data_IF_016515834038
#
_entry.id   IF_016515834038
#
_cell.length_a   1.000
_cell.length_b   1.000
_cell.length_c   1.000
_cell.angle_alpha   90.00
_cell.angle_beta   90.00
_cell.angle_gamma   90.00
#
_symmetry.space_group_name_H-M   'P 1'
#
loop_
_entity.id
_entity.type
_entity.pdbx_description
1 polymer ?
#
# COMPACT_ATOMS: atom_id res chain seq x y z
N UNK A 1 22.05 29.13 -1.75
CA UNK A 1 21.65 27.84 -0.60
C UNK A 1 20.33 27.13 -1.62
N UNK A 2 20.94 25.87 -1.97
CA UNK A 2 19.43 25.29 -2.51
C UNK A 2 18.70 24.70 -1.69
N UNK A 3 18.29 24.71 -1.76
CA UNK A 3 16.74 23.70 -1.15
C UNK A 3 16.00 23.22 -1.65
N UNK A 4 15.87 22.19 -2.14
CA UNK A 4 14.91 21.49 -2.94
C UNK A 4 13.73 20.68 -2.53
N UNK A 5 12.99 20.93 -1.56
CA UNK A 5 11.73 20.10 -1.63
C UNK A 5 10.75 20.68 -1.98
N UNK A 6 10.46 20.07 -3.65
CA UNK A 6 9.03 20.19 -4.25
C UNK A 6 7.85 20.09 -3.31
N UNK A 7 7.10 20.75 -2.26
CA UNK A 7 6.19 21.13 -2.61
C UNK A 7 5.26 21.22 -3.74
N UNK A 8 5.07 20.30 -4.60
CA UNK A 8 3.99 20.14 -6.00
C UNK A 8 2.44 20.41 -4.90
N UNK A 9 2.26 22.00 -5.44
CA UNK A 9 1.06 22.75 -5.02
C UNK A 9 0.05 21.33 -5.10
N UNK A 10 -0.93 21.67 -4.50
CA UNK A 10 -2.41 21.20 -3.97
C UNK A 10 -2.69 20.06 -4.29
N UNK A 11 -1.78 19.15 -4.39
CA UNK A 11 -2.05 17.25 -4.89
C UNK A 11 -2.42 16.57 -3.68
N UNK A 12 -3.33 15.87 -2.69
CA UNK A 12 -3.33 15.41 -2.03
C UNK A 12 -2.08 13.96 -2.02
N UNK A 13 -1.47 14.25 -1.17
CA UNK A 13 -0.54 13.26 -1.13
C UNK A 13 -1.19 11.98 -0.68
N UNK A 14 -0.90 10.93 -1.88
CA UNK A 14 -1.97 9.31 -1.80
C UNK A 14 -0.77 8.34 -1.93
N UNK A 15 -1.14 7.16 -1.39
CA UNK A 15 -0.25 6.09 -0.87
C UNK A 15 -0.75 5.26 -2.58
N UNK A 16 0.13 5.23 -3.29
CA UNK A 16 -0.66 4.36 -4.65
C UNK A 16 -0.49 3.36 -4.81
N UNK A 17 -0.31 2.35 -3.30
CA UNK A 17 -0.68 0.58 -3.40
C UNK A 17 -1.97 0.78 -2.51
N UNK A 18 -2.52 2.07 -1.35
CA UNK A 18 -3.72 1.50 -1.00
C UNK A 18 -4.45 2.68 -0.50
N UNK A 19 -4.13 3.84 -1.59
CA UNK A 19 -4.96 5.02 -1.90
C UNK A 19 -4.84 5.62 -0.14
N UNK A 20 -4.10 5.46 0.74
CA UNK A 20 -4.38 6.03 2.10
C UNK A 20 -3.81 7.84 1.88
N UNK A 21 -4.22 8.49 2.21
CA UNK A 21 -3.65 10.04 2.58
C UNK A 21 -3.29 10.44 3.91
N UNK A 22 -3.50 9.99 4.63
CA UNK A 22 -3.10 10.17 6.20
C UNK A 22 -2.22 8.75 6.52
N UNK A 23 -0.65 9.31 6.44
CA UNK A 23 0.09 8.49 6.98
C UNK A 23 1.08 9.44 7.85
N UNK A 24 1.98 8.66 8.67
CA UNK A 24 2.76 9.45 9.75
C UNK A 24 4.38 9.83 8.75
N UNK A 25 4.56 8.81 7.66
CA UNK A 25 5.38 8.70 7.18
C UNK A 25 5.49 8.39 5.52
N UNK A 26 5.72 9.40 4.57
CA UNK A 26 5.59 8.87 3.35
C UNK A 26 7.36 8.47 3.06
N UNK A 27 6.70 7.03 2.14
CA UNK A 27 8.24 6.65 1.81
C UNK A 27 8.21 6.60 -0.01
N UNK A 28 9.60 6.37 -0.50
CA UNK A 28 9.48 6.26 -1.70
C UNK A 28 9.23 5.25 -2.40
N UNK A 29 8.20 4.76 -3.40
CA UNK A 29 7.71 3.24 -3.99
C UNK A 29 8.07 3.63 -5.28
N UNK A 30 7.51 3.01 -6.46
CA UNK A 30 7.82 2.26 -7.51
C UNK A 30 8.03 3.07 -8.65
N UNK A 31 6.87 4.14 -7.86
CA UNK A 31 6.34 5.62 -8.96
C UNK A 31 7.24 6.78 -8.69
N UNK A 32 8.36 7.04 -7.33
CA UNK A 32 9.31 7.44 -6.80
C UNK A 32 8.54 7.97 -5.71
N UNK A 33 9.57 9.16 -5.21
CA UNK A 33 9.67 9.67 -3.89
C UNK A 33 8.32 9.88 -3.73
N UNK A 34 7.96 9.41 -2.22
CA UNK A 34 6.95 10.34 -1.45
C UNK A 34 5.81 9.27 -2.18
N UNK A 35 5.65 8.24 -2.72
CA UNK A 35 4.77 7.75 -3.33
C UNK A 35 3.58 6.35 -2.67
N UNK A 36 4.06 6.25 -1.68
CA UNK A 36 3.67 5.19 -0.26
C UNK A 36 3.74 5.68 0.82
N UNK A 37 2.73 4.86 1.51
CA UNK A 37 2.78 5.40 2.74
C UNK A 37 3.70 4.22 3.58
N UNK A 38 3.84 4.34 5.15
CA UNK A 38 4.81 4.16 5.84
C UNK A 38 4.49 2.39 6.00
N UNK A 39 3.34 1.90 6.04
CA UNK A 39 3.35 0.19 5.74
C UNK A 39 3.33 -0.26 4.36
N UNK A 40 2.80 0.03 3.69
CA UNK A 40 3.04 -0.14 2.06
C UNK A 40 4.60 0.08 1.97
N UNK A 41 5.50 1.08 2.10
CA UNK A 41 6.58 1.63 1.67
C UNK A 41 7.54 0.44 2.52
N UNK A 42 7.73 0.14 3.80
CA UNK A 42 8.32 -0.90 4.58
C UNK A 42 8.06 -2.46 3.70
N UNK A 43 6.81 -2.76 3.22
CA UNK A 43 6.80 -3.73 3.02
C UNK A 43 7.00 -4.08 1.16
N UNK A 44 6.83 -3.04 0.69
CA UNK A 44 7.80 -2.54 -0.92
C UNK A 44 9.54 -2.73 -0.83
N UNK A 45 10.12 -2.52 0.05
CA UNK A 45 11.75 -2.49 0.48
C UNK A 45 11.73 -3.89 0.60
N UNK A 46 11.09 -4.52 1.19
CA UNK A 46 11.34 -5.90 1.15
C UNK A 46 10.64 -6.96 0.34
N UNK A 47 10.34 -6.31 -0.78
CA UNK A 47 9.61 -7.49 -2.31
C UNK A 47 8.47 -8.28 -1.41
N UNK A 48 7.72 -8.06 -0.62
CA UNK A 48 6.23 -8.33 -0.23
C UNK A 48 5.65 -7.70 0.18
N UNK A 49 5.15 -6.23 -0.96
CA UNK A 49 3.84 -5.87 -0.93
C UNK A 49 3.40 -6.75 -2.04
N UNK A 50 2.30 -7.40 -1.50
CA UNK A 50 1.29 -7.59 -1.93
C UNK A 50 -0.36 -7.07 -2.32
N UNK A 51 -0.73 -7.63 -3.46
CA UNK A 51 -1.67 -6.45 -3.99
C UNK A 51 -2.88 -6.81 -2.81
N UNK A 52 -2.98 -7.81 -2.43
CA UNK A 52 -4.28 -8.23 -1.62
C UNK A 52 -3.63 -8.09 0.15
N UNK A 53 -2.15 -7.38 0.04
CA UNK A 53 -2.36 -6.43 1.60
C UNK A 53 -2.42 -5.33 1.69
N UNK A 54 -3.18 -4.75 2.60
CA UNK A 54 -4.09 -3.56 2.91
C UNK A 54 -4.11 -3.05 3.78
N UNK A 55 -3.85 -1.95 4.52
CA UNK A 55 -3.52 -1.44 6.06
C UNK A 55 -5.15 -1.27 6.41
N UNK A 56 -5.59 -1.48 7.25
CA UNK A 56 -7.13 -1.01 7.75
C UNK A 56 -7.42 0.70 7.79
N UNK A 57 -6.29 1.47 7.59
CA UNK A 57 -6.67 2.41 7.44
C UNK A 57 -7.03 3.28 6.15
N UNK A 58 -7.15 2.12 4.90
CA UNK A 58 -6.62 2.50 3.79
C UNK A 58 -8.76 2.57 3.38
N UNK A 59 -8.71 4.04 2.41
CA UNK A 59 -10.09 4.19 1.96
C UNK A 59 -10.27 3.13 1.15
N UNK A 60 -9.58 2.34 0.66
CA UNK A 60 -10.51 1.24 -0.51
C UNK A 60 -9.88 -0.67 -0.27
N UNK A 61 -9.69 -0.13 1.52
CA UNK A 61 -9.93 -1.66 2.39
C UNK A 61 -10.91 -2.05 1.81
N UNK A 62 -11.24 -3.68 1.73
CA UNK A 62 -12.41 -4.32 1.73
C UNK A 62 -12.40 -5.70 1.70
N UNK A 63 -12.55 -6.22 3.08
CA UNK A 63 -12.54 -7.48 4.07
C UNK A 63 -12.47 -8.95 3.27
N UNK A 64 -12.83 -8.79 1.98
CA UNK A 64 -13.05 -9.92 0.88
C UNK A 64 -12.07 -9.84 0.42
N UNK A 65 -11.31 -8.86 -0.32
CA UNK A 65 -10.23 -8.77 -0.67
C UNK A 65 -8.98 -8.76 -0.37
N UNK A 66 -8.82 -7.94 0.98
CA UNK A 66 -7.71 -7.19 1.60
C UNK A 66 -7.86 -7.76 2.55
N UNK A 67 -6.25 -7.39 3.34
CA UNK A 67 -6.43 -7.81 5.08
C UNK A 67 -4.97 -6.96 5.17
N UNK A 68 -5.01 -6.73 6.26
CA UNK A 68 -3.68 -5.94 7.02
C UNK A 68 -2.52 -6.56 7.82
N UNK A 69 -3.09 -7.99 7.66
CA UNK A 69 -2.07 -9.18 8.80
C UNK A 69 -1.95 -9.93 7.50
N UNK A 70 -0.50 -10.19 7.66
CA UNK A 70 0.28 -11.08 6.61
C UNK A 70 0.09 -12.31 6.73
N UNK A 71 -0.02 -12.47 7.70
CA UNK A 71 -0.72 -14.49 7.75
C UNK A 71 -1.75 -14.80 7.01
N UNK A 72 -2.98 -13.18 7.07
CA UNK A 72 -3.98 -13.62 6.40
C UNK A 72 -4.14 -13.25 5.12
N UNK A 73 -3.28 -12.49 4.49
CA UNK A 73 -3.02 -12.25 3.03
C UNK A 73 -2.18 -13.47 2.26
N UNK A 74 -1.63 -14.29 3.23
CA UNK A 74 -0.99 -15.71 2.29
C UNK A 74 -2.33 -16.61 2.49
N UNK A 75 -2.92 -16.88 3.56
CA UNK A 75 -4.16 -17.56 3.85
C UNK A 75 -5.46 -17.23 2.50
N UNK A 76 -5.55 -16.03 2.42
CA UNK A 76 -6.01 -15.38 1.37
C UNK A 76 -5.96 -16.07 -0.11
N UNK A 77 -4.36 -15.75 -0.06
CA UNK A 77 -3.88 -16.52 -1.94
C UNK A 77 -4.18 -17.96 -1.79
N UNK A 78 -3.93 -18.73 -0.68
CA UNK A 78 -3.72 -20.23 -0.55
C UNK A 78 -4.99 -20.59 -0.56
N UNK A 79 -6.18 -19.78 -0.71
CA UNK A 79 -7.34 -20.26 -0.36
C UNK A 79 -8.63 -19.57 -2.10
N UNK A 80 -7.69 -18.50 -2.70
CA UNK A 80 -7.97 -18.28 -3.65
C UNK A 80 -7.33 -19.21 -4.85
N UNK A 81 -6.97 -20.16 -4.87
CA UNK A 81 -6.32 -21.28 -5.30
C UNK A 81 -7.54 -22.20 -5.53
N UNK A 82 -8.25 -22.02 -4.54
CA UNK A 82 -9.24 -23.61 -4.38
C UNK A 82 -11.06 -23.15 -4.92
N UNK A 83 -10.78 -21.77 -5.94
CA UNK A 83 -12.23 -21.68 -6.16
C UNK A 83 -11.86 -22.28 -7.71
N UNK A 84 -12.27 -23.33 -7.99
CA UNK A 84 -12.72 -23.28 -9.37
C UNK A 84 -13.70 -23.07 -10.35
N UNK A 85 -13.67 -22.15 -10.61
CA UNK A 85 -14.27 -21.71 -11.70
C UNK A 85 -15.36 -22.42 -12.27
N UNK A 86 -16.75 -22.26 -12.14
CA UNK A 86 -17.85 -23.08 -12.90
C UNK A 86 -17.87 -22.72 -14.25
#
# INVERSE_FOLDING_TARGET
MVSPDGEARGVPRRCSHCGVQKTPQWRTGPGGPKTLCNACGVRYKSGRLLPEYRPACSPTFSSELHSNHHRKVIEMRRKKEVVPGF
#
